data_IF_533705102248
#
_entry.id   IF_533705102248
#
_cell.length_a   1.000
_cell.length_b   1.000
_cell.length_c   1.000
_cell.angle_alpha   90.00
_cell.angle_beta   90.00
_cell.angle_gamma   90.00
#
_symmetry.space_group_name_H-M   'P 1'
#
loop_
_entity.id
_entity.type
_entity.pdbx_description
1 polymer ?
#
# COMPACT_ATOMS: atom_id res chain seq x y z
N UNK A 1 9.53 5.22 14.52
CA UNK A 1 9.15 6.85 14.44
C UNK A 1 7.95 6.56 14.87
N UNK A 2 7.48 7.85 15.01
CA UNK A 2 5.98 8.29 15.37
C UNK A 2 5.42 8.88 14.47
N UNK A 3 3.88 9.50 14.12
CA UNK A 3 3.68 10.11 13.43
C UNK A 3 2.87 11.13 14.34
N UNK A 4 2.56 12.45 13.69
CA UNK A 4 2.15 13.47 14.10
C UNK A 4 1.11 13.56 15.36
N UNK A 5 0.39 11.75 15.67
CA UNK A 5 -0.60 11.55 16.72
C UNK A 5 0.20 11.01 17.24
N UNK A 6 1.35 10.84 17.18
CA UNK A 6 1.91 9.53 18.08
C UNK A 6 1.89 8.60 18.12
N UNK A 7 1.34 7.75 17.41
CA UNK A 7 1.50 6.36 16.87
C UNK A 7 2.53 5.63 16.00
N UNK A 8 2.86 4.52 16.22
CA UNK A 8 3.84 3.95 15.98
C UNK A 8 3.93 3.78 13.90
N UNK A 9 4.77 4.69 13.56
CA UNK A 9 4.73 4.37 11.86
C UNK A 9 4.84 3.44 11.46
N UNK A 10 5.13 2.64 10.17
CA UNK A 10 5.29 1.20 9.82
C UNK A 10 6.80 1.75 9.17
N UNK A 11 7.91 0.89 9.59
CA UNK A 11 8.67 0.74 9.00
C UNK A 11 9.39 0.21 7.95
N UNK A 12 7.83 0.05 6.93
CA UNK A 12 8.07 -0.10 5.34
C UNK A 12 8.44 0.62 4.88
N UNK A 13 8.66 1.17 3.64
CA UNK A 13 8.85 2.54 3.06
C UNK A 13 8.07 2.72 1.96
N UNK A 14 7.65 3.79 2.33
CA UNK A 14 6.57 4.21 0.91
C UNK A 14 6.70 4.74 -0.14
N UNK A 15 8.07 4.64 -0.53
CA UNK A 15 8.25 4.99 -1.76
C UNK A 15 8.60 3.27 -2.67
N UNK A 16 8.88 2.27 -1.71
CA UNK A 16 8.90 0.96 -2.09
C UNK A 16 7.40 0.06 -2.68
N UNK A 17 6.69 0.50 -1.47
CA UNK A 17 5.34 0.76 -2.02
C UNK A 17 4.31 1.25 -3.31
N UNK A 18 4.94 2.60 -3.32
CA UNK A 18 4.96 3.51 -4.40
C UNK A 18 5.10 2.68 -5.68
N UNK A 19 6.81 2.44 -5.74
CA UNK A 19 7.02 1.54 -6.97
C UNK A 19 6.43 0.32 -7.00
N UNK A 20 6.11 -0.38 -6.05
CA UNK A 20 5.74 -1.67 -6.30
C UNK A 20 3.66 -1.39 -6.91
N UNK A 21 3.53 -0.62 -6.88
CA UNK A 21 1.96 0.00 -7.19
C UNK A 21 2.20 0.28 -8.23
N UNK A 22 3.44 1.42 -8.72
CA UNK A 22 3.33 1.70 -10.09
C UNK A 22 3.69 0.91 -11.45
N UNK A 23 4.64 0.00 -10.71
CA UNK A 23 4.75 -1.10 -12.05
C UNK A 23 4.11 -2.57 -12.03
N UNK A 24 3.85 -2.99 -10.73
CA UNK A 24 3.42 -4.05 -9.94
C UNK A 24 1.73 -3.84 -9.48
N UNK A 25 1.30 -2.90 -10.08
CA UNK A 25 -0.33 -2.51 -9.19
C UNK A 25 -1.05 -3.32 -9.37
N UNK A 26 -1.61 -3.68 -10.86
CA UNK A 26 -2.42 -4.71 -11.34
C UNK A 26 -2.09 -6.12 -10.83
N UNK A 27 -0.70 -6.65 -10.36
CA UNK A 27 -0.93 -7.76 -9.92
C UNK A 27 -1.06 -7.64 -8.28
N UNK A 28 -1.38 -6.48 -7.43
CA UNK A 28 -1.81 -6.50 -5.89
C UNK A 28 -0.33 -6.12 -5.14
N UNK A 29 1.07 -6.46 -5.78
CA UNK A 29 2.01 -6.64 -5.17
C UNK A 29 2.62 -5.36 -3.60
N UNK A 30 2.07 -4.26 -4.46
CA UNK A 30 2.17 -3.07 -2.83
C UNK A 30 1.21 -3.70 -1.94
N UNK A 31 0.11 -4.65 -1.89
CA UNK A 31 -0.81 -5.21 -0.93
C UNK A 31 0.19 -6.20 0.07
N UNK A 32 0.68 -7.25 -1.04
CA UNK A 32 1.55 -8.18 -0.46
C UNK A 32 2.57 -7.12 0.86
N UNK A 33 3.45 -6.28 0.00
CA UNK A 33 4.38 -6.04 0.46
C UNK A 33 3.97 -5.17 2.18
N UNK A 34 2.97 -4.40 2.27
CA UNK A 34 2.05 -4.19 3.41
C UNK A 34 1.03 -5.02 4.52
N UNK A 35 1.55 -6.17 3.67
CA UNK A 35 1.33 -7.54 4.72
C UNK A 35 -0.65 -7.75 4.47
N UNK A 36 -0.87 -7.09 3.58
CA UNK A 36 -2.56 -6.78 3.54
C UNK A 36 -2.31 -8.43 2.21
N UNK A 37 -2.29 -9.56 2.77
CA UNK A 37 -2.42 -10.59 1.75
C UNK A 37 -3.85 -10.91 0.95
N UNK A 38 -4.76 -11.29 2.06
CA UNK A 38 -6.28 -11.08 1.95
C UNK A 38 -6.68 -10.29 0.70
N UNK A 39 -6.56 -9.17 0.70
CA UNK A 39 -6.54 -7.71 -0.33
C UNK A 39 -6.21 -8.28 -1.54
N UNK A 40 -4.91 -8.59 -1.56
CA UNK A 40 -3.76 -8.48 -2.60
C UNK A 40 -4.16 -10.21 -3.16
N UNK A 41 -4.89 -11.26 -2.47
CA UNK A 41 -5.44 -11.76 -3.39
C UNK A 41 -6.67 -11.54 -4.35
N UNK A 42 -7.51 -10.85 -3.31
CA UNK A 42 -8.64 -10.34 -3.92
C UNK A 42 -8.53 -9.81 -5.19
N UNK A 43 -7.30 -9.12 -5.10
CA UNK A 43 -6.72 -7.51 -6.28
C UNK A 43 -6.45 -9.28 -7.41
N UNK A 44 -5.49 -9.90 -7.23
CA UNK A 44 -5.22 -11.17 -8.28
C UNK A 44 -6.18 -11.67 -9.25
N UNK A 45 -7.62 -11.96 -8.11
CA UNK A 45 -9.13 -12.70 -8.55
C UNK A 45 -9.59 -11.83 -9.04
N UNK A 46 -9.41 -10.71 -8.85
CA UNK A 46 -10.43 -9.63 -9.52
C UNK A 46 -9.39 -8.68 -10.99
N UNK A 47 -8.36 -9.87 -11.19
CA UNK A 47 -7.40 -9.08 -12.19
C UNK A 47 -7.16 -7.58 -11.75
N UNK A 48 -6.68 -6.80 -10.72
CA UNK A 48 -6.22 -5.49 -9.85
C UNK A 48 -7.72 -4.52 -9.94
N UNK A 49 -8.99 -5.20 -10.46
CA UNK A 49 -9.91 -3.96 -10.62
C UNK A 49 -9.88 -3.01 -11.64
N UNK A 50 -9.45 -3.47 -12.79
CA UNK A 50 -9.13 -2.93 -14.11
C UNK A 50 -8.57 -1.55 -14.13
N UNK A 51 -7.99 -1.71 -13.08
CA UNK A 51 -6.82 -0.47 -13.10
C UNK A 51 -7.36 0.89 -12.06
N UNK A 52 -8.37 0.95 -11.71
CA UNK A 52 -9.00 1.41 -10.87
C UNK A 52 -8.46 1.94 -9.90
N UNK A 53 -8.67 0.33 -8.69
CA UNK A 53 -8.40 0.03 -7.79
C UNK A 53 -6.78 0.23 -7.59
N UNK A 54 -6.21 0.12 -8.63
CA UNK A 54 -4.36 0.65 -8.76
C UNK A 54 -4.49 1.64 -8.34
N UNK A 55 -4.79 2.64 -9.62
CA UNK A 55 -5.16 4.01 -9.24
C UNK A 55 -5.27 5.00 -7.90
N UNK A 56 -6.44 4.16 -7.54
CA UNK A 56 -6.69 4.68 -6.09
C UNK A 56 -5.88 4.25 -4.38
N UNK A 57 -5.19 3.10 -4.93
CA UNK A 57 -4.23 2.72 -4.04
C UNK A 57 -2.57 3.63 -4.50
N UNK A 58 -2.24 3.75 -5.75
CA UNK A 58 -0.94 4.97 -6.14
C UNK A 58 -1.67 5.89 -5.25
N UNK A 59 -2.91 6.64 -5.65
CA UNK A 59 -2.95 8.02 -4.93
C UNK A 59 -2.91 7.81 -3.37
N UNK A 60 -3.21 7.21 -2.58
CA UNK A 60 -3.30 6.84 -1.40
C UNK A 60 -2.12 6.84 -0.71
N UNK A 61 -0.70 5.51 -1.51
CA UNK A 61 0.52 5.68 -1.56
C UNK A 61 1.01 7.22 -1.51
N UNK A 62 0.91 7.82 -1.88
CA UNK A 62 1.27 8.96 -2.39
C UNK A 62 1.38 10.27 -2.04
N UNK A 63 -0.08 9.72 -0.89
CA UNK A 63 -0.49 11.48 0.02
C UNK A 63 -0.06 10.72 1.22
N UNK A 64 0.40 9.30 2.13
CA UNK A 64 0.65 8.84 2.77
C UNK A 64 -0.32 8.53 3.62
N UNK A 65 -1.39 8.55 2.87
CA UNK A 65 -2.55 8.13 4.13
C UNK A 65 -2.74 6.11 3.47
N UNK A 66 -2.15 5.49 3.29
CA UNK A 66 -2.05 4.05 2.90
C UNK A 66 -1.25 3.42 4.40
N UNK A 67 -1.92 2.40 4.87
CA UNK A 67 -2.01 2.03 5.94
C UNK A 67 -1.58 0.06 6.11
N UNK A 68 -0.66 0.15 7.10
CA UNK A 68 -0.13 -1.25 6.27
C UNK A 68 -1.15 -2.79 7.43
N UNK A 69 -1.06 -3.81 7.46
CA UNK A 69 -2.13 -4.97 7.84
C UNK A 69 -2.25 -4.51 9.73
N UNK A 70 -1.49 -4.00 10.23
CA UNK A 70 -1.20 -3.58 11.63
C UNK A 70 -1.63 -1.76 11.96
N UNK A 71 -2.32 -1.33 10.94
CA UNK A 71 -2.83 -0.10 10.93
C UNK A 71 -1.51 1.26 10.82
N UNK A 72 -0.85 0.62 11.09
CA UNK A 72 0.67 2.02 10.61
C UNK A 72 0.66 2.55 9.65
N UNK A 73 0.54 4.07 9.33
CA UNK A 73 0.91 4.94 8.38
C UNK A 73 2.03 4.68 7.75
N UNK A 74 2.20 4.39 6.31
CA UNK A 74 3.47 4.50 5.55
C UNK A 74 3.98 5.86 5.57
N UNK A 75 4.70 6.27 6.01
CA UNK A 75 5.65 7.81 6.15
C UNK A 75 6.50 7.72 6.15
N UNK A 76 7.75 6.33 6.11
CA UNK A 76 9.02 6.55 5.59
C UNK A 76 9.65 6.31 4.67
N UNK A 77 10.34 7.35 3.80
CA UNK A 77 10.33 7.43 2.65
C UNK A 77 11.73 6.91 2.29
#
# INVERSE_FOLDING_TARGET
>A
MLDAAGNPVSEKSRLAAALLAWFLGVLGIHRFYVGKVGTAILMIVTLGGLGIWVLVDFIMILIGSFRDKEGKALQNW
#
